data_IF_494326312221
#
_entry.id   IF_494326312221
#
_cell.length_a   1.000
_cell.length_b   1.000
_cell.length_c   1.000
_cell.angle_alpha   90.00
_cell.angle_beta   90.00
_cell.angle_gamma   90.00
#
_symmetry.space_group_name_H-M   'P 1'
#
loop_
_entity.id
_entity.type
_entity.pdbx_description
1 polymer ?
#
# COMPACT_ATOMS: atom_id res chain seq x y z
N UNK A 1 -37.56 1.39 -16.38
CA UNK A 1 -37.47 2.24 -16.10
C UNK A 1 -36.25 3.11 -16.27
N UNK A 2 -36.07 4.71 -16.08
CA UNK A 2 -35.05 5.19 -15.77
C UNK A 2 -34.38 5.30 -14.46
N UNK A 3 -32.82 5.38 -14.40
CA UNK A 3 -32.57 5.57 -12.73
C UNK A 3 -31.24 6.09 -13.19
N UNK A 4 -30.72 6.60 -12.08
CA UNK A 4 -29.37 6.94 -11.59
C UNK A 4 -28.34 6.11 -12.26
N UNK A 5 -27.26 6.39 -13.07
CA UNK A 5 -26.34 5.29 -13.11
C UNK A 5 -25.44 4.79 -11.99
N UNK A 6 -25.36 6.05 -10.85
CA UNK A 6 -24.56 5.72 -9.62
C UNK A 6 -24.97 4.64 -8.78
N UNK A 7 -26.57 4.86 -8.97
CA UNK A 7 -27.28 3.62 -8.29
C UNK A 7 -27.64 2.29 -9.40
N UNK A 8 -27.85 1.95 -10.23
CA UNK A 8 -27.96 1.19 -11.36
C UNK A 8 -26.29 0.25 -11.33
N UNK A 9 -25.26 1.35 -11.32
CA UNK A 9 -23.91 0.65 -11.29
C UNK A 9 -23.71 -0.47 -10.12
N UNK A 10 -24.17 0.28 -8.53
CA UNK A 10 -23.94 -0.69 -7.38
C UNK A 10 -25.17 -2.00 -7.68
N UNK A 11 -26.39 -1.70 -8.27
CA UNK A 11 -27.41 -2.91 -8.06
C UNK A 11 -27.18 -3.90 -9.35
N UNK A 12 -26.52 -3.48 -10.32
CA UNK A 12 -25.67 -4.38 -11.47
C UNK A 12 -24.50 -5.17 -10.67
N UNK A 13 -23.81 -5.14 -9.95
CA UNK A 13 -23.06 -5.35 -9.22
C UNK A 13 -21.06 -4.90 -9.82
N UNK A 14 -21.26 -3.25 -10.91
CA UNK A 14 -19.90 -3.16 -11.08
C UNK A 14 -19.23 -2.18 -9.58
N UNK A 15 -19.81 -2.30 -8.64
CA UNK A 15 -19.33 -1.57 -7.60
C UNK A 15 -19.93 -1.93 -6.20
N UNK A 16 -19.27 -2.15 -5.20
CA UNK A 16 -19.78 -2.23 -3.69
C UNK A 16 -20.49 -1.08 -3.31
N UNK A 17 -20.04 -0.11 -3.79
CA UNK A 17 -21.52 1.26 -3.31
C UNK A 17 -21.01 2.23 -3.87
N UNK A 18 -22.18 3.10 -4.16
CA UNK A 18 -22.00 4.27 -4.64
C UNK A 18 -21.10 5.23 -4.66
N UNK A 19 -20.21 5.24 -3.71
CA UNK A 19 -19.20 6.10 -3.47
C UNK A 19 -18.06 5.77 -4.75
N UNK A 20 -17.76 4.21 -4.74
CA UNK A 20 -16.84 3.68 -5.71
C UNK A 20 -17.57 3.54 -7.47
N UNK A 21 -18.47 3.96 -7.22
CA UNK A 21 -19.25 3.86 -9.06
C UNK A 21 -19.27 5.71 -9.22
N UNK A 22 -19.49 6.54 -8.44
CA UNK A 22 -19.30 7.97 -8.47
C UNK A 22 -17.80 8.36 -8.71
N UNK A 23 -16.90 7.49 -8.26
CA UNK A 23 -15.61 7.89 -8.54
C UNK A 23 -15.28 7.60 -9.60
N UNK A 24 -15.60 6.23 -10.20
CA UNK A 24 -15.07 5.40 -11.48
C UNK A 24 -15.65 6.58 -12.63
N UNK A 25 -16.91 7.34 -12.65
CA UNK A 25 -17.68 8.40 -13.00
C UNK A 25 -17.03 9.16 -13.66
N UNK A 26 -16.46 9.87 -11.88
CA UNK A 26 -15.19 11.03 -12.45
C UNK A 26 -14.02 10.85 -13.22
N UNK A 27 -13.55 9.54 -12.79
CA UNK A 27 -12.91 9.14 -13.33
C UNK A 27 -12.82 8.99 -15.22
N UNK A 28 -13.89 8.66 -15.52
CA UNK A 28 -14.23 8.59 -16.95
C UNK A 28 -14.45 7.39 -17.55
N UNK A 29 -14.33 6.61 -16.47
CA UNK A 29 -14.06 4.70 -16.63
C UNK A 29 -15.71 4.07 -16.87
N UNK A 30 -16.97 4.68 -17.05
CA UNK A 30 -18.05 4.39 -17.48
C UNK A 30 -18.73 4.83 -18.31
N UNK A 31 -19.20 3.87 -19.42
CA UNK A 31 -19.76 4.05 -20.80
C UNK A 31 -20.98 3.29 -20.47
N UNK A 32 -22.06 4.20 -21.21
CA UNK A 32 -23.20 3.87 -21.24
C UNK A 32 -23.67 3.96 -22.82
N UNK A 33 -24.07 2.67 -23.81
CA UNK A 33 -24.29 2.76 -24.98
C UNK A 33 -23.40 3.19 -25.50
N UNK A 34 -21.98 2.87 -25.22
CA UNK A 34 -20.50 3.17 -25.40
C UNK A 34 -20.19 4.69 -25.89
N UNK A 35 -21.39 5.78 -25.12
CA UNK A 35 -20.98 6.60 -24.99
C UNK A 35 -20.33 6.89 -23.00
N UNK A 36 -19.30 7.95 -22.65
CA UNK A 36 -18.86 7.98 -21.63
C UNK A 36 -19.66 8.90 -20.88
N UNK A 37 -20.06 8.78 -19.78
CA UNK A 37 -20.59 9.04 -18.47
C UNK A 37 -20.00 9.85 -18.05
N UNK A 38 -20.13 11.28 -17.31
CA UNK A 38 -19.75 12.12 -16.64
C UNK A 38 -20.27 12.28 -15.77
N UNK A 39 -21.44 12.03 -15.31
CA UNK A 39 -22.57 12.43 -14.12
C UNK A 39 -23.20 11.36 -13.73
N UNK A 40 -22.65 11.37 -12.09
CA UNK A 40 -23.07 10.25 -11.39
C UNK A 40 -24.82 10.47 -11.08
N UNK A 41 -24.74 11.35 -11.71
CA UNK A 41 -26.91 11.54 -11.15
C UNK A 41 -27.45 11.27 -12.84
N UNK A 42 -26.79 10.77 -14.31
CA UNK A 42 -27.26 11.17 -14.74
C UNK A 42 -28.04 10.08 -15.13
N UNK A 43 -29.49 9.90 -15.76
CA UNK A 43 -30.47 8.84 -15.52
C UNK A 43 -30.84 8.16 -16.99
N UNK A 44 -30.13 6.60 -16.92
CA UNK A 44 -29.88 6.14 -17.79
C UNK A 44 -31.13 4.97 -18.05
N UNK A 45 -31.53 4.55 -19.15
CA UNK A 45 -32.16 3.22 -18.72
C UNK A 45 -31.78 1.97 -18.18
N UNK A 46 -32.77 1.36 -17.33
CA UNK A 46 -32.01 0.04 -16.43
C UNK A 46 -31.95 -1.41 -17.69
N UNK A 47 -31.97 -1.24 -19.04
CA UNK A 47 -31.55 -2.13 -19.77
C UNK A 47 -30.14 -1.17 -20.90
N UNK A 48 -30.07 0.05 -20.58
CA UNK A 48 -28.76 0.54 -21.10
C UNK A 48 -27.85 -0.60 -20.97
N UNK A 49 -26.74 -0.82 -22.05
CA UNK A 49 -26.04 -1.59 -22.03
C UNK A 49 -24.36 -0.64 -21.59
N UNK A 50 -23.97 -1.15 -20.11
CA UNK A 50 -23.54 -0.27 -19.37
C UNK A 50 -21.71 -1.10 -19.28
N UNK A 51 -20.76 -0.25 -19.88
CA UNK A 51 -19.25 -0.86 -19.79
C UNK A 51 -18.88 -0.26 -18.86
N UNK A 52 -17.84 -0.82 -17.64
CA UNK A 52 -16.47 -0.20 -16.71
C UNK A 52 -15.27 -0.25 -17.74
N UNK A 53 -14.67 0.84 -18.18
CA UNK A 53 -13.66 0.49 -18.87
C UNK A 53 -11.94 0.26 -17.34
N UNK A 54 -11.80 -0.79 -17.02
CA UNK A 54 -10.90 -1.13 -15.93
C UNK A 54 -11.70 -0.81 -14.55
N UNK A 55 -10.78 -1.79 -13.63
CA UNK A 55 -11.19 -1.63 -12.56
C UNK A 55 -10.58 -0.30 -12.02
N UNK A 56 -10.92 1.11 -11.57
CA UNK A 56 -10.46 1.67 -10.43
C UNK A 56 -9.25 1.49 -10.07
N UNK A 57 -10.10 0.47 -9.11
CA UNK A 57 -9.22 -0.05 -7.77
C UNK A 57 -9.66 -1.56 -7.81
N UNK A 58 -8.49 -2.55 -8.08
CA UNK A 58 -8.73 -3.84 -8.18
C UNK A 58 -9.02 -4.21 -6.50
N UNK A 59 -8.37 -3.54 -5.52
CA UNK A 59 -8.91 -4.02 -3.98
C UNK A 59 -9.91 -3.11 -3.74
N UNK A 60 -10.14 -3.35 -2.24
CA UNK A 60 -11.13 -2.94 -1.43
C UNK A 60 -10.70 -1.35 -1.17
N UNK A 61 -9.31 -0.95 -0.84
CA UNK A 61 -8.80 0.20 -0.85
C UNK A 61 -7.98 0.80 -1.76
N UNK A 62 -8.01 1.94 -2.38
CA UNK A 62 -6.30 2.71 -2.93
C UNK A 62 -5.58 2.13 -2.56
N UNK A 63 -4.94 1.64 -1.50
CA UNK A 63 -3.74 1.02 -0.51
C UNK A 63 -2.85 -0.04 -1.44
N UNK A 64 -3.76 -1.09 -1.82
CA UNK A 64 -3.68 -2.00 -2.55
C UNK A 64 -2.75 -1.92 -4.44
N UNK A 65 -3.03 -0.19 -4.61
CA UNK A 65 -2.28 -0.32 -5.61
C UNK A 65 -0.78 0.22 -5.56
N UNK A 66 -0.38 0.53 -4.31
CA UNK A 66 0.94 0.84 -4.14
C UNK A 66 1.54 -0.33 -3.42
N UNK A 67 1.31 -1.50 -3.38
CA UNK A 67 1.82 -2.92 -3.38
C UNK A 67 1.60 -3.70 -4.31
N UNK A 68 0.88 -3.26 -5.25
CA UNK A 68 1.00 -3.86 -6.73
C UNK A 68 1.96 -3.08 -7.52
N UNK A 69 1.85 -1.81 -7.26
CA UNK A 69 3.37 -1.22 -8.33
C UNK A 69 5.08 -1.75 -7.84
N UNK A 70 4.67 -1.95 -5.79
CA UNK A 70 6.30 -3.06 -5.73
C UNK A 70 6.31 -4.27 -5.79
N UNK A 71 5.04 -4.96 -6.05
CA UNK A 71 5.32 -6.19 -6.63
C UNK A 71 5.49 -6.09 -7.76
N UNK A 72 5.13 -5.50 -9.03
CA UNK A 72 5.70 -5.45 -10.40
C UNK A 72 7.21 -5.17 -10.75
N UNK A 73 7.15 -3.70 -9.58
CA UNK A 73 8.85 -3.05 -10.23
C UNK A 73 10.00 -3.69 -9.45
N UNK A 74 9.58 -4.79 -8.34
CA UNK A 74 10.84 -5.23 -7.64
C UNK A 74 10.69 -7.10 -7.83
N UNK A 75 9.64 -7.20 -9.04
CA UNK A 75 9.27 -8.46 -8.99
C UNK A 75 9.21 -9.60 -8.32
N UNK A 76 8.37 -9.05 -6.97
CA UNK A 76 8.00 -9.97 -5.92
C UNK A 76 6.69 -10.58 -6.34
N UNK A 77 7.24 -12.30 -6.19
CA UNK A 77 6.23 -13.17 -6.00
C UNK A 77 5.59 -13.05 -4.70
N UNK A 78 4.31 -13.51 -4.63
CA UNK A 78 3.46 -13.91 -3.42
C UNK A 78 2.92 -15.09 -3.35
N UNK A 79 3.10 -16.13 -4.25
CA UNK A 79 2.10 -17.46 -4.77
C UNK A 79 2.59 -18.33 -3.64
N UNK A 80 2.17 -18.69 -2.78
CA UNK A 80 2.01 -20.05 -1.90
C UNK A 80 3.19 -19.39 -0.73
N UNK A 81 2.73 -17.74 -0.63
CA UNK A 81 3.50 -17.54 0.95
C UNK A 81 2.76 -17.10 1.90
N UNK A 82 3.09 -16.85 3.23
CA UNK A 82 2.57 -16.76 4.41
C UNK A 82 3.21 -15.01 4.69
N UNK A 83 2.32 -13.69 4.51
CA UNK A 83 2.53 -13.01 4.62
C UNK A 83 2.06 -12.22 6.14
N UNK A 84 2.54 -11.12 5.73
CA UNK A 84 1.76 -9.79 7.21
C UNK A 84 1.70 -8.61 6.57
N UNK A 85 0.80 -8.42 7.01
CA UNK A 85 0.13 -6.52 6.46
C UNK A 85 0.41 -5.62 8.14
N UNK A 86 1.16 -5.25 7.78
CA UNK A 86 1.62 -4.70 9.41
C UNK A 86 0.79 -3.24 9.12
N UNK A 87 -0.16 -2.11 9.51
CA UNK A 87 -1.06 -1.44 9.61
C UNK A 87 -2.47 -1.65 8.26
N UNK A 88 -2.71 -2.73 8.56
CA UNK A 88 -3.67 -3.59 7.38
C UNK A 88 -4.80 -2.78 6.83
N UNK A 89 -4.97 -1.64 7.73
CA UNK A 89 -6.40 -0.47 8.08
C UNK A 89 -7.61 -1.18 7.30
N UNK A 90 -8.25 -0.64 6.10
CA UNK A 90 -9.22 -1.13 4.96
C UNK A 90 -8.89 -2.68 4.28
N UNK A 91 -8.07 -3.41 4.50
CA UNK A 91 -7.36 -4.17 3.91
C UNK A 91 -7.15 -4.20 2.59
N UNK A 92 -6.29 -2.74 1.97
CA UNK A 92 -6.03 -2.85 0.70
C UNK A 92 -4.47 -3.95 0.16
N UNK A 93 -3.87 -3.60 0.93
CA UNK A 93 -2.34 -4.83 1.28
C UNK A 93 -2.73 -6.14 1.34
N UNK A 94 -3.57 -6.30 2.17
CA UNK A 94 -3.94 -8.11 2.16
C UNK A 94 -4.73 -8.13 1.39
N UNK A 95 -5.70 -7.86 0.55
CA UNK A 95 -6.57 -7.90 -0.53
C UNK A 95 -5.63 -7.94 -1.81
N UNK A 96 -4.54 -7.33 -1.87
CA UNK A 96 -3.13 -7.41 -2.85
C UNK A 96 -2.55 -8.57 -2.64
N UNK A 97 -2.30 -9.48 -1.53
CA UNK A 97 -1.70 -10.42 -1.60
C UNK A 97 -2.46 -11.42 -1.50
N UNK A 98 -3.76 -11.65 -1.51
CA UNK A 98 -4.37 -12.77 -1.56
C UNK A 98 -5.07 -12.83 -2.67
N UNK A 99 -5.15 -11.83 -3.95
CA UNK A 99 -5.27 -11.72 -5.51
C UNK A 99 -4.30 -12.00 -6.20
N UNK A 100 -2.76 -12.20 -5.12
CA UNK A 100 -1.76 -12.57 -5.70
C UNK A 100 -1.62 -13.65 -5.16
N UNK A 101 -2.19 -14.72 -4.94
CA UNK A 101 -1.48 -16.17 -4.61
C UNK A 101 -0.94 -16.20 -3.13
N UNK A 102 -1.19 -15.31 -1.55
CA UNK A 102 -0.95 -15.67 -0.71
C UNK A 102 -1.97 -16.58 -0.09
N UNK A 103 -1.14 -17.65 0.96
CA UNK A 103 -2.06 -18.49 1.28
C UNK A 103 -2.45 -18.52 2.87
N UNK A 104 -2.02 -16.92 3.20
CA UNK A 104 -2.24 -16.66 4.80
C UNK A 104 -1.89 -15.58 4.74
N UNK A 105 -2.98 -14.32 5.29
CA UNK A 105 -2.23 -12.87 5.56
C UNK A 105 -2.67 -12.83 7.34
N UNK A 106 -1.85 -12.61 7.93
CA UNK A 106 -1.69 -11.39 9.32
C UNK A 106 -1.55 -10.63 8.95
N UNK A 107 -3.37 -9.35 8.78
CA UNK A 107 -3.61 -8.43 9.09
C UNK A 107 -3.28 -7.71 10.34
N UNK A 108 -2.61 -7.01 10.71
CA UNK A 108 -2.17 -6.07 11.90
C UNK A 108 -2.46 -5.13 12.08
N UNK A 109 -3.45 -4.27 12.90
CA UNK A 109 -3.79 -2.91 12.72
C UNK A 109 -4.20 -2.39 14.00
N UNK A 110 -3.74 -1.26 14.89
CA UNK A 110 -3.87 -0.99 15.74
C UNK A 110 -5.06 0.16 16.10
N UNK A 111 -6.06 0.12 14.94
CA UNK A 111 -7.47 0.41 14.60
C UNK A 111 -8.41 -0.82 15.21
N UNK A 112 -9.41 -0.58 15.25
CA UNK A 112 -10.66 -1.62 15.36
C UNK A 112 -11.76 -1.44 14.16
N UNK A 113 -12.40 -2.58 13.78
CA UNK A 113 -13.37 -2.81 12.59
C UNK A 113 -13.27 -1.92 11.53
N UNK A 114 -11.80 -1.80 10.95
CA UNK A 114 -11.60 -1.01 9.63
C UNK A 114 -11.41 -1.86 8.93
N UNK A 115 -10.91 -3.32 8.61
CA UNK A 115 -10.93 -4.22 7.73
C UNK A 115 -12.29 -4.54 7.34
N UNK A 116 -12.23 -4.58 5.80
CA UNK A 116 -13.43 -4.71 4.77
C UNK A 116 -13.67 -6.34 5.39
N UNK A 117 -15.25 -5.70 4.99
CA UNK A 117 -16.30 -7.54 5.86
C UNK A 117 -15.40 -8.43 4.54
N UNK A 118 -15.39 -8.76 3.85
CA UNK A 118 -14.84 -9.71 2.76
C UNK A 118 -13.43 -10.36 2.97
N UNK A 119 -12.60 -9.36 3.78
CA UNK A 119 -11.43 -9.69 4.15
C UNK A 119 -11.36 -10.35 5.81
N UNK A 120 -12.35 -9.85 6.41
CA UNK A 120 -12.39 -10.18 7.45
C UNK A 120 -13.46 -11.96 7.74
N UNK A 121 -14.15 -12.16 6.69
CA UNK A 121 -14.38 -13.55 6.68
C UNK A 121 -13.69 -14.67 5.72
N UNK A 122 -12.38 -13.93 4.91
CA UNK A 122 -11.65 -14.89 4.37
C UNK A 122 -10.57 -15.97 5.18
N UNK A 123 -10.95 -17.37 4.76
CA UNK A 123 -10.18 -17.78 5.95
C UNK A 123 -8.63 -17.72 5.83
N UNK A 124 -8.44 -17.40 5.39
CA UNK A 124 -6.78 -17.00 5.19
C UNK A 124 -6.16 -15.73 5.58
N UNK A 125 -7.43 -15.03 5.82
CA UNK A 125 -6.84 -13.79 6.85
C UNK A 125 -7.14 -14.18 8.45
N UNK A 126 -6.27 -13.48 8.83
CA UNK A 126 -5.94 -13.84 10.31
C UNK A 126 -5.79 -12.21 10.63
N UNK A 127 -7.00 -11.55 11.51
CA UNK A 127 -7.57 -10.67 11.85
C UNK A 127 -7.00 -9.70 12.93
N UNK A 128 -6.00 -8.69 13.36
CA UNK A 128 -5.30 -9.16 14.28
C UNK A 128 -5.69 -7.47 14.81
N UNK A 129 -6.45 -6.81 15.11
CA UNK A 129 -7.26 -5.82 15.46
C UNK A 129 -7.08 -5.12 16.88
N UNK A 130 -6.26 -3.95 17.08
CA UNK A 130 -6.30 -3.56 18.32
C UNK A 130 -5.10 -4.10 18.68
N UNK A 131 -3.94 -4.26 18.06
CA UNK A 131 -2.84 -4.87 18.23
C UNK A 131 -1.89 -3.77 17.80
N UNK A 132 -1.01 -3.45 17.99
CA UNK A 132 0.43 -2.79 17.89
C UNK A 132 1.42 -3.70 17.57
N UNK A 133 2.10 -3.31 16.66
CA UNK A 133 3.36 -4.81 15.91
C UNK A 133 4.67 -4.64 16.60
N UNK A 134 4.52 -3.38 17.41
CA UNK A 134 6.14 -3.56 18.84
C UNK A 134 5.66 -4.37 19.82
N UNK A 135 4.42 -4.86 19.96
CA UNK A 135 4.35 -5.73 21.16
C UNK A 135 3.97 -7.42 20.77
N UNK A 136 3.54 -7.43 19.50
CA UNK A 136 3.64 -8.60 18.43
C UNK A 136 5.25 -9.85 18.37
N UNK A 137 4.95 -11.17 19.17
CA UNK A 137 5.50 -12.08 18.94
C UNK A 137 5.50 -12.63 18.24
N UNK A 138 6.31 -14.10 17.77
CA UNK A 138 6.47 -15.25 17.07
C UNK A 138 5.60 -16.30 17.71
N UNK A 139 4.66 -16.01 19.14
CA UNK A 139 4.18 -16.70 19.75
C UNK A 139 2.52 -16.26 19.48
N UNK A 140 2.14 -15.13 18.97
CA UNK A 140 1.02 -14.82 18.27
C UNK A 140 0.65 -15.37 17.28
N UNK A 141 1.94 -15.28 16.32
CA UNK A 141 1.18 -15.70 14.96
C UNK A 141 1.62 -17.28 14.71
N UNK A 142 2.29 -17.98 15.48
CA UNK A 142 2.99 -19.24 15.27
C UNK A 142 3.45 -19.77 14.49
N UNK A 143 3.58 -18.86 13.46
CA UNK A 143 4.28 -19.09 11.84
C UNK A 143 5.30 -18.30 11.10
N UNK A 144 6.31 -18.09 10.98
CA UNK A 144 6.92 -17.17 10.37
C UNK A 144 6.45 -16.78 9.10
N UNK A 145 6.40 -15.39 8.61
CA UNK A 145 6.38 -14.99 7.29
C UNK A 145 7.23 -14.96 6.42
N UNK A 146 6.99 -15.00 5.42
CA UNK A 146 8.20 -15.15 4.24
C UNK A 146 7.58 -13.54 3.24
N UNK A 147 6.81 -12.76 3.44
CA UNK A 147 6.71 -11.47 3.46
C UNK A 147 6.12 -10.63 3.84
N UNK A 148 6.31 -9.40 4.33
CA UNK A 148 5.97 -8.40 4.88
C UNK A 148 5.24 -7.18 4.35
N UNK A 149 4.27 -6.60 4.46
CA UNK A 149 4.01 -5.20 3.89
C UNK A 149 4.17 -4.20 5.34
N UNK A 150 4.42 -2.66 4.87
CA UNK A 150 4.37 -1.73 6.04
C UNK A 150 3.82 -0.57 5.76
N UNK A 151 2.63 -0.19 5.93
CA UNK A 151 1.70 1.30 5.44
C UNK A 151 1.55 1.84 7.13
N UNK A 152 2.29 2.00 7.81
CA UNK A 152 2.03 2.88 9.22
C UNK A 152 1.84 3.92 8.92
N UNK A 153 0.73 4.51 9.83
CA UNK A 153 1.46 6.26 9.83
C UNK A 153 1.50 6.47 11.37
N UNK A 154 2.09 7.73 11.78
CA UNK A 154 2.17 8.40 13.25
C UNK A 154 3.17 7.62 14.20
N UNK A 155 4.40 6.77 13.02
CA UNK A 155 5.24 6.10 13.90
C UNK A 155 6.40 6.03 13.06
N UNK A 156 7.63 5.98 13.05
CA UNK A 156 8.84 5.93 12.45
C UNK A 156 9.25 4.23 12.07
N UNK A 157 9.51 4.07 10.77
CA UNK A 157 9.98 3.11 10.40
C UNK A 157 11.10 2.15 11.11
N UNK A 158 11.69 3.12 11.59
CA UNK A 158 12.77 2.66 12.86
C UNK A 158 12.32 1.76 13.63
N UNK A 159 11.50 1.96 14.38
CA UNK A 159 10.60 1.33 14.92
C UNK A 159 9.60 0.12 14.66
N UNK A 160 9.70 -0.07 13.36
CA UNK A 160 8.84 -1.32 13.13
C UNK A 160 9.50 -1.98 12.83
N UNK A 161 10.49 -1.87 11.47
CA UNK A 161 11.28 -3.02 10.76
C UNK A 161 12.07 -3.82 11.65
N UNK A 162 12.82 -3.93 13.20
CA UNK A 162 13.09 -4.41 13.95
C UNK A 162 12.13 -5.56 14.43
N UNK A 163 11.13 -5.16 14.56
CA UNK A 163 9.89 -6.16 14.77
C UNK A 163 9.53 -6.75 13.56
N UNK A 164 9.06 -6.31 12.62
CA UNK A 164 8.58 -6.96 11.80
C UNK A 164 9.91 -8.49 11.43
N UNK A 165 11.14 -8.14 11.30
CA UNK A 165 12.46 -8.73 11.14
C UNK A 165 11.80 -10.29 12.27
N UNK A 166 11.71 -9.38 13.32
CA UNK A 166 11.47 -11.37 14.40
C UNK A 166 10.28 -11.75 13.86
N UNK A 167 9.10 -11.74 13.17
CA UNK A 167 8.41 -12.31 12.66
C UNK A 167 8.40 -13.03 10.87
N UNK A 168 9.79 -12.62 10.46
CA UNK A 168 9.94 -13.48 9.07
C UNK A 168 10.77 -14.06 9.37
N UNK A 169 11.37 -15.03 8.14
CA UNK A 169 11.66 -15.81 8.09
C UNK A 169 13.12 -15.47 7.83
N UNK A 170 14.13 -15.95 7.61
CA UNK A 170 15.86 -15.74 7.45
C UNK A 170 15.37 -15.59 5.54
N UNK A 171 15.82 -14.56 5.23
CA UNK A 171 15.55 -14.26 3.98
C UNK A 171 14.53 -14.13 3.32
N UNK A 172 12.97 -13.68 4.57
CA UNK A 172 11.95 -13.10 4.79
C UNK A 172 11.99 -11.65 3.81
N UNK A 173 11.04 -11.57 2.71
CA UNK A 173 10.97 -10.34 2.15
C UNK A 173 9.80 -8.60 2.64
N UNK A 174 10.23 -8.11 2.59
CA UNK A 174 9.74 -6.49 3.22
C UNK A 174 9.72 -5.38 1.91
N UNK A 175 8.30 -5.12 1.97
CA UNK A 175 7.88 -3.68 0.95
C UNK A 175 7.31 -2.93 2.23
N UNK A 176 8.00 -1.86 2.45
CA UNK A 176 8.03 -0.44 3.24
C UNK A 176 7.58 0.52 2.57
N UNK A 177 6.78 1.29 3.13
CA UNK A 177 6.24 2.66 2.91
C UNK A 177 7.17 3.59 3.96
N UNK A 178 7.96 4.48 2.79
CA UNK A 178 8.84 5.67 4.04
C UNK A 178 8.08 6.66 3.23
N UNK A 179 7.16 7.22 4.76
CA UNK A 179 6.24 8.36 4.67
C UNK A 179 7.17 10.07 5.17
N UNK A 180 7.45 10.64 4.51
CA UNK A 180 8.30 11.78 4.86
C UNK A 180 7.74 12.56 6.43
N UNK A 181 6.57 12.58 6.05
CA UNK A 181 6.09 13.27 7.40
C UNK A 181 5.72 12.79 8.62
N UNK A 182 6.08 11.72 8.61
CA UNK A 182 6.55 10.80 9.58
C UNK A 182 7.44 10.28 10.14
N UNK A 183 8.64 10.69 9.18
CA UNK A 183 10.19 10.21 9.47
C UNK A 183 11.32 11.59 9.77
N UNK A 184 10.49 12.33 8.98
CA UNK A 184 11.02 14.04 8.94
C UNK A 184 11.14 14.65 10.73
N UNK A 185 12.36 15.58 10.62
CA UNK A 185 11.59 16.36 12.40
C UNK A 185 10.78 17.27 12.17
N UNK A 186 9.80 17.91 12.97
CA UNK A 186 8.70 18.51 13.45
C UNK A 186 8.87 19.38 12.21
N UNK A 187 10.33 20.27 12.68
CA UNK A 187 10.96 21.87 11.72
C UNK A 187 10.55 21.88 10.46
N UNK A 188 10.79 20.34 9.49
CA UNK A 188 10.39 19.96 8.28
C UNK A 188 9.08 19.78 7.85
N UNK A 189 8.14 19.73 8.81
CA UNK A 189 6.90 19.24 8.18
C UNK A 189 5.82 20.55 8.15
N UNK A 190 6.11 21.23 6.76
CA UNK A 190 4.76 21.93 6.75
C UNK A 190 3.94 22.08 6.97
N UNK A 191 2.81 23.33 6.94
CA UNK A 191 1.32 23.26 6.97
C UNK A 191 0.29 21.87 6.43
N UNK A 192 -0.35 21.51 7.03
CA UNK A 192 -1.14 20.61 6.94
C UNK A 192 -0.68 19.25 6.97
N UNK A 193 0.79 19.54 7.56
CA UNK A 193 1.45 17.89 7.59
C UNK A 193 2.16 17.48 6.51
N UNK A 194 2.65 18.63 5.39
CA UNK A 194 2.66 18.16 4.47
C UNK A 194 4.26 18.61 4.17
N UNK A 195 5.29 17.38 3.70
CA UNK A 195 7.03 17.77 3.29
C UNK A 195 6.78 18.18 2.07
N UNK A 196 7.41 18.85 1.55
CA UNK A 196 7.32 19.83 -0.11
C UNK A 196 8.47 20.09 -0.15
N UNK A 197 9.74 19.83 0.26
CA UNK A 197 11.09 19.88 -0.19
C UNK A 197 11.50 18.65 -0.32
N UNK A 198 12.46 18.81 -1.67
CA UNK A 198 13.30 17.64 -2.29
C UNK A 198 14.34 17.09 -1.36
N UNK A 199 14.98 17.81 -0.61
CA UNK A 199 16.00 18.18 -0.13
C UNK A 199 16.21 17.01 1.40
N UNK A 200 14.18 17.06 2.11
CA UNK A 200 14.02 16.67 2.87
C UNK A 200 13.15 14.83 2.45
N UNK A 201 13.18 14.88 1.58
CA UNK A 201 12.52 13.46 1.02
C UNK A 201 13.68 12.68 1.05
N UNK A 202 14.94 13.43 0.53
CA UNK A 202 15.95 12.24 0.02
C UNK A 202 16.81 12.40 1.39
N UNK A 203 16.80 13.20 2.12
CA UNK A 203 17.49 12.49 3.68
C UNK A 203 16.72 11.61 4.85
N UNK A 204 15.39 12.19 3.94
CA UNK A 204 14.33 10.74 4.91
C UNK A 204 14.94 9.25 4.36
N UNK A 205 14.76 8.93 3.12
CA UNK A 205 15.14 8.01 2.44
C UNK A 205 16.96 7.65 2.90
N UNK A 206 17.52 8.24 2.32
CA UNK A 206 19.16 7.91 3.17
C UNK A 206 19.27 7.80 4.83
N UNK A 207 18.53 8.28 5.38
CA UNK A 207 17.97 7.87 7.05
C UNK A 207 17.83 6.31 7.23
N UNK A 208 16.62 6.15 6.38
CA UNK A 208 15.91 4.75 6.65
C UNK A 208 16.87 4.00 6.07
N UNK A 209 17.33 4.03 4.94
CA UNK A 209 18.04 3.12 4.17
C UNK A 209 19.77 2.86 4.97
N UNK A 210 20.05 3.81 5.44
CA UNK A 210 21.00 3.63 6.42
C UNK A 210 20.53 2.51 7.85
N UNK A 211 19.82 3.19 8.18
CA UNK A 211 19.20 2.11 9.53
C UNK A 211 18.63 0.65 9.08
N UNK A 212 18.10 0.69 8.29
CA UNK A 212 17.59 -0.64 7.44
C UNK A 212 19.15 -1.65 7.18
N UNK A 213 20.15 -1.29 6.60
CA UNK A 213 21.04 -1.60 6.32
C UNK A 213 21.64 -1.94 7.81
N UNK A 214 21.73 -1.07 8.82
CA UNK A 214 22.33 -1.31 9.89
C UNK A 214 21.10 -3.05 10.76
N UNK A 215 20.47 -2.08 10.82
CA UNK A 215 19.23 -3.03 11.42
C UNK A 215 19.36 -5.07 10.78
N UNK A 216 20.43 -4.98 9.56
CA UNK A 216 20.55 -6.29 9.37
C UNK A 216 19.41 -6.47 8.07
N UNK A 217 19.20 -5.71 7.33
CA UNK A 217 19.05 -5.51 6.49
C UNK A 217 19.54 -5.41 4.72
N UNK A 218 19.21 -6.34 3.69
CA UNK A 218 19.63 -5.99 1.95
C UNK A 218 18.75 -5.02 1.45
N UNK A 219 19.00 -4.36 1.20
CA UNK A 219 18.20 -3.25 0.05
C UNK A 219 18.00 -3.69 -1.20
N UNK A 220 17.25 -4.25 -1.84
CA UNK A 220 16.77 -5.21 -2.72
C UNK A 220 16.32 -3.71 -3.63
N UNK A 221 15.77 -2.76 -3.68
CA UNK A 221 14.78 -1.47 -4.25
C UNK A 221 14.51 -0.55 -3.80
N UNK A 222 14.41 0.16 -4.40
CA UNK A 222 13.59 1.63 -4.17
C UNK A 222 12.94 2.35 -5.18
N UNK A 223 11.58 2.75 -4.95
CA UNK A 223 10.54 3.32 -5.80
C UNK A 223 9.71 5.06 -5.25
N UNK A 224 8.89 5.28 -5.90
CA UNK A 224 7.51 5.66 -5.06
C UNK A 224 6.49 5.07 -5.42
N UNK A 225 5.53 5.86 -4.40
CA UNK A 225 4.14 5.27 -4.22
C UNK A 225 3.43 5.72 -5.36
N UNK A 226 2.20 4.82 -6.31
CA UNK A 226 1.94 5.46 -7.80
C UNK A 226 1.06 6.04 -7.01
N UNK A 227 0.29 6.71 -5.98
CA UNK A 227 -0.33 7.47 -5.19
C UNK A 227 0.35 8.10 -4.33
N UNK A 228 -0.08 9.83 -4.02
CA UNK A 228 0.06 10.29 -2.79
C UNK A 228 -0.92 10.20 -1.49
N UNK A 229 0.16 10.38 -0.62
CA UNK A 229 -1.08 10.26 0.96
C UNK A 229 -1.65 10.95 1.16
N UNK A 230 -2.91 11.04 1.78
CA UNK A 230 -4.16 11.55 2.01
C UNK A 230 -4.29 13.23 1.74
N UNK A 231 -3.16 13.56 2.53
CA UNK A 231 -2.39 15.18 2.20
C UNK A 231 -1.54 15.44 1.70
N UNK A 232 -1.63 14.82 0.66
CA UNK A 232 -0.69 14.87 -0.92
C UNK A 232 0.69 14.78 -0.77
N UNK A 233 0.90 14.08 0.34
CA UNK A 233 2.63 13.58 0.63
C UNK A 233 2.47 12.69 -0.52
N UNK A 234 3.90 12.87 -1.05
CA UNK A 234 4.83 11.91 -1.72
C UNK A 234 5.20 11.21 -0.86
N UNK A 235 4.71 9.50 -1.26
CA UNK A 235 5.32 8.59 -0.27
C UNK A 235 6.30 7.68 -1.20
N UNK A 236 7.17 6.81 -0.35
CA UNK A 236 8.20 5.83 -1.43
C UNK A 236 8.61 4.59 -0.94
N UNK A 237 8.63 3.51 -1.87
CA UNK A 237 8.21 2.18 -1.19
C UNK A 237 9.94 1.64 -1.10
N UNK A 238 10.22 0.86 -0.23
CA UNK A 238 11.34 0.14 -0.31
C UNK A 238 11.19 -1.19 -0.02
N UNK A 239 11.82 -1.56 -0.81
CA UNK A 239 11.80 -3.59 -0.47
C UNK A 239 13.07 -4.09 -0.22
N UNK A 240 13.54 -4.96 1.11
CA UNK A 240 14.32 -4.87 1.70
C UNK A 240 13.74 -6.61 2.12
N UNK A 241 15.13 -7.30 2.36
CA UNK A 241 14.99 -8.82 2.63
C UNK A 241 16.27 -8.92 3.70
N UNK A 242 15.22 -9.89 4.68
CA UNK A 242 15.34 -9.83 6.29
C UNK A 242 17.03 -11.02 6.13
N UNK A 243 17.92 -10.32 5.84
CA UNK A 243 19.63 -11.07 5.99
C UNK A 243 20.18 -9.67 5.38
N UNK A 244 21.51 -9.72 5.85
CA UNK A 244 22.30 -8.54 5.06
C UNK A 244 23.65 -9.79 5.08
N UNK A 245 23.40 -10.87 5.12
CA UNK A 245 24.42 -11.24 5.20
C UNK A 245 25.38 -11.48 3.78
N UNK A 246 26.62 -11.17 3.53
CA UNK A 246 27.52 -10.96 2.27
C UNK A 246 27.09 -9.72 1.58
N UNK A 247 26.13 -8.86 2.21
CA UNK A 247 25.50 -7.40 1.78
C UNK A 247 26.58 -6.49 1.55
N UNK A 248 27.27 -5.71 0.65
CA UNK A 248 27.94 -5.02 0.43
C UNK A 248 27.17 -3.43 -0.03
N UNK A 249 26.81 -2.56 0.82
CA UNK A 249 26.25 -1.77 1.10
C UNK A 249 26.55 -0.39 0.22
N UNK A 250 26.84 0.01 -1.03
CA UNK A 250 27.48 0.99 -1.52
C UNK A 250 26.58 2.21 -1.26
N UNK A 251 26.90 3.13 -0.57
CA UNK A 251 26.47 4.08 -0.02
C UNK A 251 26.15 5.76 -1.05
N UNK A 252 27.40 5.85 -1.79
CA UNK A 252 27.36 6.42 -2.66
C UNK A 252 26.48 6.22 -3.99
N UNK A 253 26.43 5.27 -4.85
CA UNK A 253 25.87 4.61 -5.60
C UNK A 253 24.41 4.47 -5.28
N UNK A 254 23.68 4.19 -4.44
CA UNK A 254 22.25 3.90 -3.70
C UNK A 254 21.93 5.66 -3.92
N UNK A 255 23.04 6.92 -3.02
CA UNK A 255 22.81 8.27 -3.16
C UNK A 255 21.75 8.93 -4.22
N UNK A 256 22.81 7.91 -5.91
CA UNK A 256 22.25 8.21 -6.97
C UNK A 256 20.83 7.78 -7.42
N UNK A 257 20.31 6.36 -6.75
CA UNK A 257 18.94 6.23 -6.59
C UNK A 257 18.38 6.52 -6.42
N UNK A 258 18.64 7.34 -4.80
CA UNK A 258 17.48 8.22 -4.13
C UNK A 258 17.45 9.65 -5.01
N UNK A 259 18.45 10.17 -5.29
CA UNK A 259 18.28 11.53 -6.27
C UNK A 259 17.38 11.13 -7.32
N UNK A 260 17.10 10.17 -8.19
CA UNK A 260 16.17 9.89 -9.60
C UNK A 260 14.84 9.77 -9.02
N UNK A 261 14.68 8.62 -7.79
CA UNK A 261 13.98 8.46 -7.78
C UNK A 261 12.70 9.38 -7.01
N UNK A 262 13.28 10.25 -5.64
CA UNK A 262 12.52 11.43 -5.75
C UNK A 262 12.70 12.93 -6.75
N UNK A 263 13.24 13.05 -7.67
CA UNK A 263 13.44 13.84 -8.74
C UNK A 263 11.80 13.27 -9.85
N UNK A 264 11.79 11.72 -9.99
CA UNK A 264 10.71 11.17 -11.12
C UNK A 264 9.71 11.32 -10.35
N UNK A 265 9.45 11.53 -8.70
CA UNK A 265 8.43 11.53 -8.13
C UNK A 265 8.17 12.98 -7.94
N UNK A 266 8.75 13.82 -8.17
CA UNK A 266 7.67 15.18 -8.23
C UNK A 266 7.70 16.11 -9.73
N UNK A 267 8.19 15.46 -10.39
CA UNK A 267 7.75 15.55 -11.41
C UNK A 267 6.71 14.73 -12.27
N UNK A 268 6.37 13.69 -12.11
CA UNK A 268 5.26 13.13 -12.23
C UNK A 268 4.09 13.13 -11.18
N UNK A 269 3.49 13.45 -10.00
CA UNK A 269 2.81 13.26 -8.96
C UNK A 269 2.39 14.75 -8.42
#
# INVERSE_FOLDING_TARGET
MKKRIDILLVEQGFFDSRERAKKAIMAGLVFVDNQRCDKAGFEVKEDSKIEVKGNPIPYVSRGGLKLEKAMKNFDISLENKICLDIGASTGGFTDCMLQNGAIKVFSIDVGYGQLAWKLRQDERVVCMERTNIRHVTIEDTKEFGQFASIDVSFISLKLVLPKAKELLESSGQIVALIKPQFEAGREKVGKKGVVREKSTHIEVIEKISDFAVEAGFEILGLDYSPIKGPEGNIEYLIHLKNSNDGYEFNKEEFKQVINRVVDNSHNLM
#
